data_IF_090160035216
#
_entry.id   IF_090160035216
#
_cell.length_a   1.000
_cell.length_b   1.000
_cell.length_c   1.000
_cell.angle_alpha   90.00
_cell.angle_beta   90.00
_cell.angle_gamma   90.00
#
_symmetry.space_group_name_H-M   'P 1'
#
loop_
_entity.id
_entity.type
_entity.pdbx_description
1 polymer ?
#
# COMPACT_ATOMS: atom_id res chain seq x y z
N UNK A 1 12.91 1.74 4.14
CA UNK A 1 13.22 0.43 5.12
C UNK A 1 15.02 1.35 5.95
N UNK A 2 15.93 1.95 5.29
CA UNK A 2 17.14 2.10 6.56
C UNK A 2 16.66 3.29 7.16
N UNK A 3 15.87 4.10 7.10
CA UNK A 3 15.24 5.03 8.06
C UNK A 3 14.63 4.17 9.87
N UNK A 4 13.70 3.48 9.48
CA UNK A 4 12.99 2.51 10.21
C UNK A 4 14.28 1.88 10.84
N UNK A 5 14.79 1.22 10.06
CA UNK A 5 16.19 0.34 11.27
C UNK A 5 16.73 1.27 11.63
N UNK A 6 17.12 2.50 11.92
CA UNK A 6 18.16 3.09 12.17
C UNK A 6 19.46 2.88 11.69
N UNK A 7 19.96 2.50 10.46
CA UNK A 7 20.69 2.24 9.92
C UNK A 7 21.18 3.73 9.36
N UNK A 8 20.00 4.33 8.71
CA UNK A 8 20.36 5.98 8.32
C UNK A 8 19.60 6.53 9.45
N UNK A 9 20.10 7.81 9.40
CA UNK A 9 19.36 9.05 10.18
C UNK A 9 18.68 9.58 9.09
N UNK A 10 17.30 9.61 9.51
CA UNK A 10 16.36 10.31 8.20
C UNK A 10 16.64 11.83 8.47
N UNK A 11 16.28 12.82 7.21
CA UNK A 11 16.48 14.21 7.39
C UNK A 11 15.66 14.74 7.94
N UNK A 12 14.28 14.36 8.80
CA UNK A 12 13.24 14.60 9.24
C UNK A 12 12.27 13.08 9.83
N UNK A 13 11.96 13.97 11.28
CA UNK A 13 11.27 12.43 12.06
C UNK A 13 10.03 12.45 11.41
N UNK A 14 9.04 13.63 11.20
CA UNK A 14 7.67 13.57 10.95
C UNK A 14 8.09 13.95 9.19
N UNK A 15 7.50 13.28 8.61
CA UNK A 15 7.09 13.71 6.74
C UNK A 15 5.95 12.75 6.50
N UNK A 16 6.06 14.13 5.22
CA UNK A 16 4.08 13.66 4.61
C UNK A 16 4.60 13.55 3.15
N UNK A 17 3.83 12.73 2.04
CA UNK A 17 4.16 12.89 0.63
C UNK A 17 2.98 11.95 0.21
N UNK A 18 2.91 13.03 -0.90
CA UNK A 18 2.33 12.24 -2.26
C UNK A 18 3.23 11.47 -3.04
N UNK A 19 2.47 10.07 -3.63
CA UNK A 19 3.55 9.35 -4.45
C UNK A 19 2.45 8.79 -5.74
N UNK A 20 3.21 8.89 -7.10
CA UNK A 20 2.18 8.45 -7.84
C UNK A 20 3.16 6.90 -7.82
N UNK A 21 2.09 5.83 -7.75
CA UNK A 21 2.76 4.18 -7.70
C UNK A 21 1.99 3.77 -8.69
N UNK A 22 2.91 2.74 -8.83
CA UNK A 22 2.45 1.16 -9.68
C UNK A 22 2.56 0.56 -9.06
N UNK A 23 1.08 -0.29 -9.22
CA UNK A 23 0.88 -1.89 -8.85
C UNK A 23 0.24 -2.66 -9.53
N UNK A 24 0.46 -3.65 -10.26
CA UNK A 24 0.21 -4.36 -10.77
C UNK A 24 -0.48 -6.06 -10.49
N UNK A 25 -0.11 -6.17 -9.61
CA UNK A 25 -0.91 -7.54 -8.50
C UNK A 25 -2.30 -7.89 -8.83
N UNK A 26 -2.73 -6.94 -8.94
CA UNK A 26 -4.66 -6.58 -9.29
C UNK A 26 -4.90 -6.74 -10.38
N UNK A 27 -4.22 -6.37 -11.53
CA UNK A 27 -4.88 -6.03 -13.03
C UNK A 27 -6.02 -6.68 -13.09
N UNK A 28 -6.10 -8.22 -12.89
CA UNK A 28 -7.15 -8.68 -13.46
C UNK A 28 -8.64 -8.09 -13.11
N UNK A 29 -8.57 -7.07 -11.69
CA UNK A 29 -9.51 -6.61 -11.29
C UNK A 29 -9.64 -5.32 -12.01
N UNK A 30 -8.83 -4.62 -12.60
CA UNK A 30 -9.28 -3.40 -13.16
C UNK A 30 -10.30 -3.41 -13.66
N UNK A 31 -11.18 -1.83 -13.86
CA UNK A 31 -12.50 -2.11 -14.93
C UNK A 31 -12.77 -2.93 -14.58
N UNK A 32 -13.06 -4.10 -13.55
CA UNK A 32 -14.20 -4.71 -12.78
C UNK A 32 -14.74 -4.60 -11.82
N UNK A 33 -14.18 -4.01 -10.91
CA UNK A 33 -14.51 -3.27 -9.32
C UNK A 33 -14.26 -1.98 -9.64
N UNK A 34 -15.15 -1.36 -8.87
CA UNK A 34 -15.06 0.18 -8.84
C UNK A 34 -13.78 0.78 -8.05
N UNK A 35 -12.82 -0.15 -7.25
CA UNK A 35 -11.69 0.27 -6.71
C UNK A 35 -9.95 0.06 -7.00
N UNK A 36 -10.20 -0.79 -8.03
CA UNK A 36 -8.82 -1.24 -8.90
C UNK A 36 -8.21 -0.37 -9.61
N UNK A 37 -6.98 0.04 -9.26
CA UNK A 37 -6.31 0.57 -10.36
C UNK A 37 -5.02 0.39 -10.48
N UNK A 38 -4.40 0.56 -11.32
CA UNK A 38 -2.78 0.26 -11.80
C UNK A 38 -1.71 1.05 -11.27
N UNK A 39 -2.57 2.21 -11.79
CA UNK A 39 -2.02 4.05 -11.02
C UNK A 39 -2.84 4.80 -10.53
N UNK A 40 -1.82 4.93 -9.34
CA UNK A 40 -2.67 5.84 -8.19
C UNK A 40 -1.65 6.99 -7.33
N UNK A 41 -2.21 8.14 -6.95
CA UNK A 41 -1.57 9.19 -6.06
C UNK A 41 -1.61 8.09 -4.59
N UNK A 42 -0.69 7.74 -3.80
CA UNK A 42 -0.49 7.46 -2.62
C UNK A 42 -0.13 8.82 -1.74
N UNK A 43 -1.08 9.15 -0.72
CA UNK A 43 -0.56 9.96 0.29
C UNK A 43 -0.10 9.10 1.74
N UNK A 44 0.63 9.89 1.80
CA UNK A 44 1.43 9.04 3.25
C UNK A 44 1.41 9.91 4.47
N UNK A 45 1.59 9.84 5.44
CA UNK A 45 2.75 10.57 6.60
C UNK A 45 3.92 9.20 7.54
N UNK A 46 4.55 9.82 7.69
CA UNK A 46 5.71 8.79 8.35
C UNK A 46 6.21 9.76 9.45
N UNK A 47 6.42 8.57 10.42
CA UNK A 47 7.19 9.48 11.76
C UNK A 47 8.07 7.90 11.90
N UNK A 48 9.26 8.49 12.26
CA UNK A 48 10.65 8.02 12.02
C UNK A 48 11.25 8.48 13.55
N UNK A 49 10.58 7.49 14.75
CA UNK A 49 10.73 7.61 16.36
C UNK A 49 10.31 8.58 16.93
N UNK A 50 8.97 9.17 16.29
CA UNK A 50 8.30 10.35 16.83
C UNK A 50 7.37 10.33 17.12
N UNK A 51 6.03 10.24 16.71
CA UNK A 51 4.89 9.64 16.41
C UNK A 51 4.70 8.42 16.44
N UNK A 52 3.38 8.05 17.19
CA UNK A 52 3.45 6.66 17.23
C UNK A 52 1.76 6.17 17.11
N UNK A 53 1.06 5.36 17.69
CA UNK A 53 -0.58 4.95 17.41
C UNK A 53 -1.27 6.09 18.29
N UNK A 54 -0.53 6.65 19.49
CA UNK A 54 -1.30 7.69 20.24
C UNK A 54 -1.74 8.70 19.54
N UNK A 55 -1.00 9.13 18.91
CA UNK A 55 -1.35 10.28 17.92
C UNK A 55 -1.85 10.03 16.63
N UNK A 56 -0.93 9.17 16.06
CA UNK A 56 -1.67 8.13 14.72
C UNK A 56 -2.95 8.45 14.20
N UNK A 57 -3.31 7.82 15.27
CA UNK A 57 -4.61 7.62 15.10
C UNK A 57 -5.93 8.35 15.41
N UNK A 58 -5.93 9.18 16.37
CA UNK A 58 -6.64 10.18 16.81
C UNK A 58 -6.22 11.29 15.20
N UNK A 59 -5.01 11.13 14.96
CA UNK A 59 -4.80 12.27 13.21
C UNK A 59 -5.49 11.79 12.22
N UNK A 60 -5.49 10.78 12.16
CA UNK A 60 -6.36 9.46 11.28
C UNK A 60 -8.09 10.21 11.33
N UNK A 61 -8.22 10.05 12.47
CA UNK A 61 -10.14 9.85 12.75
C UNK A 61 -10.47 11.41 12.45
N UNK A 62 -9.46 12.52 13.36
CA UNK A 62 -9.71 13.89 13.10
C UNK A 62 -9.96 14.19 11.49
N UNK A 63 -8.75 13.80 10.53
CA UNK A 63 -8.46 14.10 9.12
C UNK A 63 -9.86 13.86 8.58
N UNK A 64 -10.26 12.33 9.03
CA UNK A 64 -11.11 11.87 8.10
C UNK A 64 -12.50 12.54 8.14
N UNK A 65 -13.21 12.55 10.04
CA UNK A 65 -13.91 12.87 10.05
C UNK A 65 -14.82 14.59 9.98
N UNK A 66 -13.51 15.30 10.28
CA UNK A 66 -13.51 16.67 10.55
C UNK A 66 -13.05 17.67 9.11
N UNK A 67 -12.15 17.30 8.58
CA UNK A 67 -11.63 17.55 7.29
C UNK A 67 -12.25 17.23 6.13
N UNK A 68 -12.09 15.88 6.14
CA UNK A 68 -12.69 14.67 4.47
C UNK A 68 -14.30 15.15 5.24
N UNK A 69 -14.43 15.12 6.75
CA UNK A 69 -16.44 15.38 6.22
C UNK A 69 -16.64 14.15 6.39
N UNK A 70 -16.16 12.83 6.16
CA UNK A 70 -16.86 11.27 5.97
C UNK A 70 -18.08 11.23 7.17
N UNK A 71 -18.84 10.48 7.10
CA UNK A 71 -19.91 10.25 8.46
C UNK A 71 -19.32 9.12 9.35
N UNK A 72 -19.25 9.02 10.57
CA UNK A 72 -18.19 8.40 11.31
C UNK A 72 -19.64 7.01 11.51
N UNK A 73 -21.05 7.04 11.38
CA UNK A 73 -21.30 5.58 10.73
C UNK A 73 -21.49 5.30 10.13
N UNK A 74 -20.56 4.99 8.92
CA UNK A 74 -19.91 4.53 8.03
C UNK A 74 -18.83 4.24 8.20
N UNK A 75 -17.72 4.32 9.12
CA UNK A 75 -16.69 4.22 9.26
C UNK A 75 -16.22 2.62 9.80
N UNK A 76 -15.55 1.90 9.15
CA UNK A 76 -15.60 0.57 10.07
C UNK A 76 -13.75 0.97 9.96
N UNK A 77 -13.23 -0.24 11.08
CA UNK A 77 -11.63 -0.45 11.08
C UNK A 77 -11.59 -2.18 11.14
N UNK A 78 -10.36 -2.27 10.48
CA UNK A 78 -9.61 -3.35 11.13
C UNK A 78 -8.03 -3.59 11.74
N UNK A 79 -8.31 -4.22 12.55
CA UNK A 79 -7.16 -4.23 13.57
C UNK A 79 -6.32 -5.48 13.93
N UNK A 80 -4.89 -6.08 13.52
CA UNK A 80 -4.33 -7.04 14.49
C UNK A 80 -5.33 -7.26 15.54
N UNK A 81 -5.50 -9.06 15.38
CA UNK A 81 -6.21 -9.19 16.86
C UNK A 81 -5.18 -8.93 18.20
N UNK A 82 -3.68 -8.79 18.36
CA UNK A 82 -3.04 -9.19 19.20
C UNK A 82 -3.03 -7.61 19.72
N UNK A 83 -3.03 -6.89 19.07
CA UNK A 83 -2.66 -5.16 18.84
C UNK A 83 -4.17 -4.55 19.88
N UNK A 84 -4.19 -4.61 20.97
CA UNK A 84 -5.14 -4.45 21.94
C UNK A 84 -4.85 -3.28 22.27
N UNK A 85 -3.31 -2.67 22.00
CA UNK A 85 -3.27 -0.60 22.08
C UNK A 85 -3.88 -0.11 20.88
N UNK A 86 -4.11 -0.58 19.83
CA UNK A 86 -4.93 0.26 18.65
C UNK A 86 -6.53 0.26 18.79
N UNK A 87 -6.67 -1.39 19.50
CA UNK A 87 -7.80 -1.26 19.71
C UNK A 87 -8.22 0.18 20.67
N UNK A 88 -7.96 0.09 21.65
CA UNK A 88 -8.67 0.34 22.61
C UNK A 88 -8.41 2.71 22.55
N UNK A 89 -7.42 2.47 21.45
CA UNK A 89 -7.30 3.95 20.77
C UNK A 89 -8.54 4.04 20.06
N UNK A 90 -8.59 3.39 18.87
CA UNK A 90 -9.67 3.45 18.27
C UNK A 90 -11.22 3.78 19.20
N UNK A 91 -11.29 2.86 20.00
CA UNK A 91 -12.25 2.85 20.77
C UNK A 91 -12.83 4.31 21.23
N UNK A 92 -11.72 4.95 21.91
CA UNK A 92 -11.45 5.98 22.66
C UNK A 92 -11.97 7.48 22.17
N UNK A 93 -12.07 6.86 20.50
CA UNK A 93 -11.68 8.23 19.06
C UNK A 93 -13.48 8.96 19.48
N UNK A 94 -13.72 10.02 19.65
CA UNK A 94 -15.01 10.79 19.56
C UNK A 94 -16.10 10.48 18.35
N UNK A 95 -17.12 10.02 19.02
CA UNK A 95 -18.19 9.41 18.18
C UNK A 95 -17.67 8.03 17.15
N UNK A 96 -17.08 7.85 17.64
CA UNK A 96 -16.25 5.93 16.67
C UNK A 96 -17.37 4.93 17.29
N UNK A 97 -18.34 4.23 16.49
CA UNK A 97 -19.13 3.02 16.87
C UNK A 97 -18.19 2.22 17.47
N UNK A 98 -19.02 1.72 18.59
CA UNK A 98 -17.56 0.92 19.08
C UNK A 98 -18.00 -0.89 18.52
N UNK A 99 -18.93 -0.67 17.70
CA UNK A 99 -19.24 -2.30 17.60
C UNK A 99 -18.49 -2.22 15.75
N UNK A 100 -18.02 -1.32 14.91
CA UNK A 100 -17.00 -1.20 13.87
C UNK A 100 -15.86 -1.11 13.81
N UNK A 101 -15.59 -2.04 14.85
CA UNK A 101 -13.92 -2.76 14.92
C UNK A 101 -13.95 -4.10 14.53
N UNK A 102 -13.40 -4.53 13.20
CA UNK A 102 -13.02 -6.37 13.20
C UNK A 102 -11.52 -6.37 13.30
N UNK A 103 -11.63 -7.28 13.96
CA UNK A 103 -10.46 -8.02 13.80
C UNK A 103 -9.43 -9.00 13.06
N UNK A 104 -8.47 -8.72 11.96
CA UNK A 104 -8.11 -9.53 10.98
C UNK A 104 -6.84 -9.83 11.62
N UNK A 105 -6.89 -11.05 11.11
CA UNK A 105 -5.12 -11.72 11.05
C UNK A 105 -4.16 -10.88 10.36
N UNK A 106 -4.94 -10.63 8.87
CA UNK A 106 -3.96 -10.32 7.80
C UNK A 106 -3.85 -8.54 8.27
N UNK A 107 -3.81 -8.09 8.95
CA UNK A 107 -3.44 -6.61 9.95
C UNK A 107 -2.44 -7.18 10.27
N UNK A 108 -1.26 -7.55 9.82
CA UNK A 108 -0.30 -7.10 9.78
C UNK A 108 0.94 -7.35 8.72
N UNK A 109 1.26 -5.67 8.75
CA UNK A 109 1.97 -5.22 7.38
C UNK A 109 3.38 -5.59 7.31
N UNK A 110 3.44 -6.49 6.41
CA UNK A 110 4.79 -7.38 5.82
C UNK A 110 4.89 -7.19 4.89
N UNK A 111 6.46 -7.22 3.83
CA UNK A 111 7.40 -6.98 2.64
C UNK A 111 8.62 -7.58 2.47
N UNK A 112 8.71 -9.02 2.62
CA UNK A 112 9.76 -9.74 2.85
C UNK A 112 10.53 -9.59 4.02
N UNK A 113 12.18 -9.61 4.49
CA UNK A 113 12.68 -9.03 5.12
C UNK A 113 12.99 -7.93 5.39
N UNK A 114 12.80 -7.78 6.87
CA UNK A 114 12.39 -5.22 7.09
C UNK A 114 11.83 -5.86 8.14
N UNK A 115 11.48 -4.46 7.63
CA UNK A 115 10.57 -3.49 9.21
C UNK A 115 9.19 -3.87 8.65
N UNK A 116 8.59 -4.18 9.78
CA UNK A 116 6.89 -4.57 9.87
C UNK A 116 6.35 -4.63 11.13
N UNK A 117 4.95 -4.46 10.82
CA UNK A 117 3.99 -4.16 12.49
C UNK A 117 2.79 -4.81 12.31
N UNK A 118 1.87 -4.92 13.01
CA UNK A 118 0.71 -4.61 12.93
C UNK A 118 -0.14 -3.22 12.36
N UNK A 119 -1.28 -3.46 11.89
CA UNK A 119 -1.75 -2.09 10.88
C UNK A 119 -3.33 -2.15 11.28
N UNK A 120 -3.67 -1.12 11.07
CA UNK A 120 -5.34 -0.40 11.25
C UNK A 120 -5.44 -0.13 9.82
N UNK A 121 -6.29 -0.65 9.22
CA UNK A 121 -7.29 -0.40 8.06
C UNK A 121 -8.58 0.17 8.23
N UNK A 122 -8.85 1.70 7.63
CA UNK A 122 -9.91 2.21 7.56
C UNK A 122 -10.86 2.37 6.50
N UNK A 123 -11.92 1.73 6.50
CA UNK A 123 -12.91 1.11 5.46
C UNK A 123 -13.77 2.12 5.41
N UNK A 124 -14.98 2.10 4.56
CA UNK A 124 -16.27 3.03 4.54
C UNK A 124 -17.15 2.19 4.10
N UNK A 125 -18.46 2.04 4.61
CA UNK A 125 -19.63 1.20 3.99
C UNK A 125 -20.26 2.13 2.84
N UNK A 126 -20.23 2.04 1.68
CA UNK A 126 -20.77 2.21 0.42
C UNK A 126 -22.27 1.56 0.23
N UNK A 127 -22.91 1.44 0.86
CA UNK A 127 -24.33 0.76 1.40
C UNK A 127 -24.26 -0.52 0.60
N UNK A 128 -25.51 -1.25 0.97
CA UNK A 128 -25.73 -2.48 0.45
C UNK A 128 -25.84 -3.29 -0.64
N UNK A 129 -26.47 -1.56 -1.22
CA UNK A 129 -26.20 -2.24 -2.87
C UNK A 129 -25.35 -2.24 -3.89
N UNK A 130 -24.24 -1.91 -3.34
CA UNK A 130 -22.81 -2.25 -3.65
C UNK A 130 -22.35 -3.67 -2.82
N UNK A 131 -22.81 -3.88 -2.28
CA UNK A 131 -22.56 -5.51 -1.76
C UNK A 131 -22.77 -6.72 -2.75
N UNK A 132 -22.36 -7.86 -2.50
CA UNK A 132 -22.34 -9.21 -3.05
C UNK A 132 -23.53 -10.09 -2.83
N UNK A 133 -24.19 -9.11 -2.17
CA UNK A 133 -26.00 -9.92 -2.17
C UNK A 133 -25.94 -10.86 -0.74
N UNK A 134 -24.53 -11.58 -0.08
CA UNK A 134 -24.81 -12.22 0.74
C UNK A 134 -24.98 -11.77 1.87
N UNK A 135 -25.60 -12.64 3.30
CA UNK A 135 -26.12 -12.25 4.38
C UNK A 135 -25.08 -12.19 5.39
N UNK A 136 -23.33 -12.54 4.98
CA UNK A 136 -22.27 -12.83 5.53
C UNK A 136 -21.75 -11.43 4.93
N UNK A 137 -22.10 -10.72 3.94
CA UNK A 137 -21.19 -9.37 3.68
C UNK A 137 -20.97 -8.45 4.93
N UNK A 138 -19.42 -8.32 4.83
CA UNK A 138 -18.90 -7.84 6.08
C UNK A 138 -17.39 -7.21 5.82
N UNK A 139 -16.80 -6.25 6.60
CA UNK A 139 -15.34 -5.95 5.64
C UNK A 139 -14.83 -6.59 5.65
N UNK A 140 -13.49 -6.81 4.78
CA UNK A 140 -12.67 -8.02 4.44
C UNK A 140 -13.21 -8.67 2.63
N UNK A 141 -14.72 -8.30 2.50
CA UNK A 141 -15.17 -9.22 1.43
C UNK A 141 -14.97 -8.38 0.44
N UNK A 142 -14.80 -9.10 -0.61
CA UNK A 142 -14.09 -8.88 -2.46
C UNK A 142 -14.79 -7.61 -2.67
N UNK A 143 -16.60 -7.35 -2.38
CA UNK A 143 -17.50 -6.70 -3.06
C UNK A 143 -16.98 -5.43 -2.70
N UNK A 144 -17.70 -4.67 -3.59
CA UNK A 144 -17.34 -3.32 -3.64
C UNK A 144 -17.86 -2.06 -2.78
N UNK A 145 -18.87 -2.97 -1.47
CA UNK A 145 -19.68 -2.21 -0.39
C UNK A 145 -18.27 -1.71 0.39
N UNK A 146 -17.55 -2.27 1.17
CA UNK A 146 -16.53 -1.81 1.91
C UNK A 146 -15.30 -1.31 1.29
N UNK A 147 -15.38 -0.03 1.31
CA UNK A 147 -13.66 0.79 0.34
C UNK A 147 -12.78 0.37 1.28
N UNK A 148 -11.85 -0.05 1.49
CA UNK A 148 -10.56 0.98 1.60
C UNK A 148 -9.94 1.85 1.65
N UNK A 149 -9.64 2.79 2.83
CA UNK A 149 -9.31 3.90 2.20
C UNK A 149 -8.16 4.48 2.74
N UNK A 150 -7.36 4.15 3.59
CA UNK A 150 -6.33 4.41 4.25
C UNK A 150 -6.04 2.64 5.28
N UNK A 151 -4.71 3.06 4.95
CA UNK A 151 -4.01 1.63 6.00
C UNK A 151 -2.62 2.53 7.11
N UNK A 152 -2.47 1.90 7.91
CA UNK A 152 -2.24 3.02 9.30
C UNK A 152 -1.40 2.18 9.45
N UNK A 153 0.26 1.92 9.34
CA UNK A 153 1.38 0.30 9.21
C UNK A 153 2.02 1.03 10.51
N UNK A 154 2.18 0.31 11.82
CA UNK A 154 2.79 0.42 13.04
C UNK A 154 3.80 -0.15 13.22
N UNK A 155 4.81 0.37 12.43
CA UNK A 155 6.26 -0.51 12.15
C UNK A 155 7.05 -0.65 13.59
N UNK A 156 7.23 -1.34 14.51
CA UNK A 156 7.74 -1.83 15.37
C UNK A 156 8.54 -3.17 15.69
N UNK A 157 8.67 -3.88 14.80
CA UNK A 157 9.31 -5.14 14.16
C UNK A 157 10.39 -4.76 12.78
N UNK A 158 11.88 -5.79 13.29
CA UNK A 158 12.29 -6.65 12.17
C UNK A 158 12.64 -7.84 11.75
N UNK A 159 12.15 -8.13 10.56
CA UNK A 159 11.63 -9.38 10.04
C UNK A 159 13.25 -9.68 9.26
N UNK A 160 14.11 -10.99 10.06
CA UNK A 160 14.39 -11.79 9.41
C UNK A 160 14.72 -12.68 8.39
N UNK A 161 15.16 -13.24 7.78
CA UNK A 161 15.17 -13.96 6.70
C UNK A 161 14.51 -15.34 7.05
N UNK A 162 14.73 -15.79 8.24
CA UNK A 162 14.31 -17.39 9.04
C UNK A 162 12.70 -16.94 9.76
N UNK A 163 12.46 -15.53 9.18
CA UNK A 163 11.28 -15.13 9.84
C UNK A 163 10.74 -14.76 11.37
N UNK A 164 12.28 -14.54 12.27
CA UNK A 164 12.58 -14.32 13.31
C UNK A 164 12.03 -12.81 13.51
N UNK A 165 11.16 -11.90 14.40
CA UNK A 165 10.96 -10.83 14.25
C UNK A 165 11.46 -10.54 15.55
N UNK A 166 12.28 -8.86 15.76
CA UNK A 166 13.18 -8.61 17.05
C UNK A 166 12.54 -7.09 16.62
N UNK A 167 12.40 -6.40 18.16
CA UNK A 167 12.06 -4.60 17.80
C UNK A 167 12.46 -3.73 17.47
N UNK A 168 12.23 -3.14 16.38
CA UNK A 168 13.11 -1.76 15.98
C UNK A 168 13.60 -1.06 17.06
N UNK A 169 14.85 -0.29 16.68
CA UNK A 169 15.41 0.80 17.82
C UNK A 169 14.50 1.67 17.99
N UNK A 170 13.37 1.85 17.03
CA UNK A 170 12.37 3.21 17.50
C UNK A 170 11.06 2.25 17.18
N UNK A 171 9.93 3.21 17.38
CA UNK A 171 8.69 2.37 17.11
C UNK A 171 8.33 3.58 15.73
N UNK A 172 7.82 3.57 14.26
CA UNK A 172 7.74 3.96 13.59
C UNK A 172 5.82 3.94 12.98
N UNK A 173 5.61 4.93 12.23
CA UNK A 173 4.48 5.55 11.71
C UNK A 173 4.79 5.17 9.65
N UNK A 174 3.94 4.38 9.41
CA UNK A 174 4.14 4.35 8.09
C UNK A 174 3.04 4.04 7.36
N UNK A 175 1.91 5.41 6.50
CA UNK A 175 0.87 5.19 6.35
C UNK A 175 0.70 5.25 4.47
N UNK A 176 -0.96 4.90 4.52
CA UNK A 176 -1.17 5.07 2.72
C UNK A 176 -2.54 5.03 2.36
N UNK A 177 -2.56 6.46 1.76
CA UNK A 177 -4.25 7.00 1.32
C UNK A 177 -3.97 6.96 0.01
N UNK A 178 -5.30 6.09 -0.80
CA UNK A 178 -5.63 6.23 -2.05
C UNK A 178 -6.03 8.25 -2.07
N UNK A 179 -5.55 8.97 -3.43
CA UNK A 179 -6.00 10.35 -3.27
C UNK A 179 -7.62 10.32 -4.28
N UNK A 180 -7.56 8.72 -5.16
CA UNK A 180 -8.38 8.75 -6.32
C UNK A 180 -9.65 7.97 -5.12
N UNK A 181 -9.52 7.53 -4.25
CA UNK A 181 -10.24 6.33 -3.30
C UNK A 181 -11.33 7.85 -2.64
N UNK A 182 -10.16 8.49 -2.29
CA UNK A 182 -10.55 9.99 -1.23
C UNK A 182 -11.85 11.19 -2.15
N UNK A 183 -10.89 10.95 -3.29
CA UNK A 183 -11.64 12.04 -4.85
C UNK A 183 -13.28 11.29 -5.40
N UNK A 184 -12.99 10.04 -4.90
CA UNK A 184 -14.40 9.30 -5.32
C UNK A 184 -14.90 9.49 -4.40
N UNK A 185 -15.47 9.72 -3.52
CA UNK A 185 -15.85 9.58 -1.93
C UNK A 185 -16.19 11.22 -2.04
N UNK A 186 -15.51 12.41 -2.43
CA UNK A 186 -15.59 13.67 -2.04
C UNK A 186 -16.60 13.54 -3.29
N UNK A 187 -16.52 13.66 -4.85
CA UNK A 187 -17.31 13.49 -5.65
C UNK A 187 -18.40 13.07 -5.87
N UNK A 188 -18.71 12.14 -5.08
CA UNK A 188 -20.29 11.17 -5.26
C UNK A 188 -20.40 10.38 -6.44
N UNK A 189 -19.29 9.86 -7.21
CA UNK A 189 -19.11 9.40 -8.42
C UNK A 189 -19.11 8.28 -8.36
N UNK A 190 -19.85 7.57 -9.15
CA UNK A 190 -20.26 5.54 -9.28
C UNK A 190 -18.77 4.68 -9.24
N UNK A 191 -17.85 5.40 -9.88
CA UNK A 191 -16.60 4.43 -9.86
C UNK A 191 -15.52 5.90 -9.35
N UNK A 192 -14.32 4.87 -9.26
CA UNK A 192 -13.15 5.88 -8.88
C UNK A 192 -12.52 6.20 -10.77
N UNK A 193 -13.02 5.96 -11.97
CA UNK A 193 -12.47 6.00 -13.47
C UNK A 193 -13.47 7.75 -13.88
N UNK A 194 -14.33 7.51 -12.48
CA UNK A 194 -15.23 8.97 -13.12
C UNK A 194 -14.70 10.14 -12.34
N UNK A 195 -13.75 9.87 -11.13
CA UNK A 195 -13.17 10.94 -10.88
C UNK A 195 -12.72 12.22 -12.16
N UNK A 196 -12.42 13.11 -12.00
CA UNK A 196 -11.74 14.92 -12.62
C UNK A 196 -10.52 14.26 -12.77
N UNK A 197 -10.01 13.38 -11.81
CA UNK A 197 -8.23 12.93 -11.86
C UNK A 197 -7.78 12.25 -12.74
N UNK A 198 -8.77 11.36 -13.08
CA UNK A 198 -9.12 10.47 -13.98
C UNK A 198 -9.45 10.50 -15.25
N UNK A 199 -10.57 11.94 -15.51
CA UNK A 199 -11.36 12.18 -16.28
C UNK A 199 -10.09 13.39 -17.17
N UNK A 200 -9.16 14.07 -16.37
CA UNK A 200 -8.08 14.42 -17.56
C UNK A 200 -7.26 14.02 -17.67
N UNK A 201 -7.07 12.66 -17.64
CA UNK A 201 -6.44 11.53 -18.23
C UNK A 201 -7.05 11.25 -19.29
N UNK A 202 -8.41 10.95 -20.20
CA UNK A 202 -9.79 10.63 -20.41
C UNK A 202 -9.68 11.79 -21.79
N UNK A 203 -8.76 12.89 -21.82
CA UNK A 203 -9.55 14.01 -22.74
C UNK A 203 -8.60 13.78 -23.73
N UNK A 204 -8.43 12.45 -24.23
CA UNK A 204 -8.32 11.95 -25.43
C UNK A 204 -8.99 10.80 -26.10
N UNK A 205 -10.50 10.64 -26.02
CA UNK A 205 -11.48 9.50 -26.01
C UNK A 205 -10.70 8.34 -26.31
N UNK A 206 -9.94 7.68 -25.69
CA UNK A 206 -9.65 6.53 -25.47
C UNK A 206 -10.58 5.90 -24.21
N UNK A 207 -11.10 4.36 -25.04
CA UNK A 207 -11.77 4.04 -23.89
C UNK A 207 -10.63 3.15 -22.83
N UNK A 208 -11.19 3.89 -21.52
CA UNK A 208 -10.32 3.99 -20.24
C UNK A 208 -9.48 2.21 -20.45
N UNK A 209 -10.49 1.21 -20.04
CA UNK A 209 -9.90 0.15 -20.44
C UNK A 209 -9.19 -0.32 -21.70
N UNK A 210 -8.93 0.41 -22.55
CA UNK A 210 -7.70 0.60 -23.69
C UNK A 210 -6.64 1.36 -23.04
N UNK A 211 -6.85 2.08 -22.58
CA UNK A 211 -5.55 3.03 -22.19
C UNK A 211 -5.12 2.00 -21.11
N UNK A 212 -5.63 1.76 -19.99
CA UNK A 212 -5.24 0.54 -19.04
C UNK A 212 -4.61 -0.33 -19.67
N UNK A 213 -4.51 -0.95 -20.58
CA UNK A 213 -4.49 -2.15 -21.19
C UNK A 213 -3.14 -2.26 -21.86
N UNK A 214 -3.08 -0.98 -22.80
CA UNK A 214 -2.23 0.03 -23.32
C UNK A 214 -0.66 0.27 -22.25
N UNK A 215 -1.00 0.83 -21.21
CA UNK A 215 -0.15 1.55 -20.26
C UNK A 215 0.45 0.30 -19.86
N UNK A 216 -1.07 -1.01 -19.32
CA UNK A 216 -0.49 -2.18 -18.59
C UNK A 216 0.72 -3.13 -19.68
N UNK A 217 0.55 -3.05 -20.95
CA UNK A 217 1.39 -3.68 -21.96
C UNK A 217 3.12 -3.10 -22.38
N UNK A 218 2.57 -1.59 -21.49
CA UNK A 218 4.01 -0.68 -21.54
C UNK A 218 4.73 -0.80 -20.54
N UNK A 219 4.02 -1.43 -19.09
CA UNK A 219 4.59 -1.77 -18.38
C UNK A 219 5.46 -3.48 -18.21
N UNK A 220 4.63 -3.95 -18.54
CA UNK A 220 5.51 -5.61 -19.34
C UNK A 220 6.20 -5.63 -19.94
N UNK A 221 6.26 -4.65 -21.16
CA UNK A 221 7.09 -4.43 -22.13
C UNK A 221 8.58 -3.98 -21.03
N UNK A 222 8.46 -2.88 -20.42
CA UNK A 222 9.43 -2.68 -19.89
C UNK A 222 9.93 -3.63 -19.01
N UNK A 223 9.37 -4.12 -17.87
CA UNK A 223 9.78 -5.40 -17.17
C UNK A 223 10.41 -6.53 -17.95
N UNK A 224 10.15 -7.10 -18.98
CA UNK A 224 10.58 -8.08 -19.91
C UNK A 224 11.69 -7.43 -20.48
N UNK A 225 11.86 -6.39 -20.86
CA UNK A 225 13.40 -5.85 -21.32
C UNK A 225 14.29 -5.33 -20.43
N UNK A 226 14.02 -5.09 -18.88
CA UNK A 226 14.59 -4.85 -17.62
C UNK A 226 15.11 -6.56 -17.24
N UNK A 227 14.54 -7.39 -17.31
CA UNK A 227 14.84 -9.05 -17.11
C UNK A 227 15.56 -9.39 -17.87
N UNK A 228 15.70 -8.96 -19.66
CA UNK A 228 16.49 -9.35 -20.51
C UNK A 228 18.15 -8.74 -20.60
N UNK A 229 17.83 -7.36 -20.07
CA UNK A 229 19.50 -6.96 -19.36
C UNK A 229 20.08 -7.61 -18.38
N UNK A 230 19.06 -7.64 -17.58
CA UNK A 230 19.95 -8.97 -16.26
C UNK A 230 20.31 -10.07 -16.88
N UNK A 231 19.72 -10.72 -17.22
CA UNK A 231 20.57 -11.92 -18.10
C UNK A 231 21.37 -12.10 -18.66
N UNK A 232 21.30 -10.73 -19.91
CA UNK A 232 22.46 -10.30 -20.34
C UNK A 232 23.58 -10.29 -20.05
N UNK A 233 23.97 -9.16 -18.46
CA UNK A 233 24.49 -8.44 -17.35
C UNK A 233 25.27 -10.10 -16.71
N UNK A 234 24.46 -10.96 -16.50
CA UNK A 234 24.45 -12.30 -15.58
C UNK A 234 25.60 -12.91 -16.87
N UNK A 235 24.82 -13.57 -17.92
CA UNK A 235 25.59 -14.14 -19.14
C UNK A 235 27.51 -13.52 -19.03
N UNK A 236 27.24 -12.17 -19.36
CA UNK A 236 28.59 -11.54 -19.29
C UNK A 236 29.64 -11.90 -18.19
N UNK A 237 28.97 -11.61 -17.18
CA UNK A 237 29.57 -11.75 -15.71
C UNK A 237 29.89 -13.14 -15.62
N UNK A 238 29.47 -14.00 -16.20
CA UNK A 238 29.76 -15.23 -15.97
C UNK A 238 30.73 -15.49 -16.90
N UNK A 239 30.43 -15.13 -18.58
CA UNK A 239 31.46 -15.33 -19.13
C UNK A 239 32.90 -14.83 -19.24
N UNK A 240 32.95 -13.50 -18.62
CA UNK A 240 34.18 -12.96 -17.80
C UNK A 240 34.91 -14.00 -16.87
N UNK A 241 34.18 -14.61 -15.93
CA UNK A 241 34.47 -15.22 -14.90
C UNK A 241 35.57 -16.57 -15.04
N UNK A 242 34.63 -17.27 -16.50
CA UNK A 242 35.20 -18.46 -17.34
C UNK A 242 36.70 -18.09 -17.33
N UNK A 243 36.65 -16.89 -18.64
CA UNK A 243 37.92 -16.35 -19.32
C UNK A 243 38.74 -16.11 -18.25
N UNK A 244 38.77 -15.52 -17.02
CA UNK A 244 39.92 -15.42 -15.93
C UNK A 244 40.21 -16.46 -15.25
N UNK A 245 38.89 -17.54 -15.24
CA UNK A 245 39.33 -18.71 -14.53
C UNK A 245 40.50 -19.36 -15.74
N UNK A 246 40.17 -19.78 -16.95
CA UNK A 246 40.85 -20.29 -17.99
C UNK A 246 42.53 -19.77 -18.42
N UNK A 247 42.54 -18.29 -17.65
CA UNK A 247 43.70 -17.74 -17.74
C UNK A 247 44.79 -17.77 -16.70
N UNK A 248 44.29 -18.23 -15.50
CA UNK A 248 44.49 -18.26 -14.27
C UNK A 248 44.99 -20.28 -14.59
N UNK A 249 44.68 -20.56 -15.02
CA UNK A 249 45.06 -22.22 -15.10
C UNK A 249 46.06 -22.22 -16.70
N UNK A 250 46.51 -21.62 -16.82
CA UNK A 250 47.71 -21.38 -18.61
C UNK A 250 47.33 -21.79 -19.78
N UNK A 251 45.76 -21.95 -19.81
CA UNK A 251 44.94 -22.49 -20.52
C UNK A 251 44.90 -21.64 -22.55
N UNK A 252 45.10 -20.58 -22.16
CA UNK A 252 45.35 -19.61 -22.93
C UNK A 252 46.59 -18.35 -22.78
N UNK A 253 47.25 -18.72 -23.99
CA UNK A 253 48.75 -17.85 -24.23
C UNK A 253 47.78 -16.75 -25.65
N UNK A 254 47.77 -15.57 -25.00
CA UNK A 254 47.07 -14.59 -26.11
C UNK A 254 47.91 -13.26 -25.26
N UNK A 255 47.75 -12.44 -26.96
CA UNK A 255 49.48 -11.67 -26.29
C UNK A 255 48.79 -10.45 -25.38
#
# INVERSE_FOLDING_TARGET
KPFFTGKMKPPRTRVTTSQRCVRTGDIENVGRTARHQTFFEMLGNFSFGDYFKGEAIPWAWEFLTEVIELPKDKLWVTVYPDDTEAIEIWKSQPGFPQDHIVKMEDNFWEIGPGPCGPDSEIYIDLGEERGCGSPTCAVGCDCDRYLEIWNLVFMQYDRAEDGTLTPLPKQNIDTGMGLERVAFLKQGVENMYETDQEIGTTKYHLDEREVVREMFAQVQRKEAAAAARENEYEDHHCLHTELRGLRDHGKISGP
#
